data_IF_168379094249
#
_entry.id   IF_168379094249
#
_cell.length_a   1.000
_cell.length_b   1.000
_cell.length_c   1.000
_cell.angle_alpha   90.00
_cell.angle_beta   90.00
_cell.angle_gamma   90.00
#
_symmetry.space_group_name_H-M   'P 1'
#
loop_
_entity.id
_entity.type
_entity.pdbx_description
1 polymer ?
#
# COMPACT_ATOMS: atom_id res chain seq x y z
N UNK A 1 -34.61 32.72 10.60
CA UNK A 1 -33.95 32.33 11.02
C UNK A 1 -32.90 31.45 10.64
N UNK A 2 -31.55 31.55 11.05
CA UNK A 2 -30.81 30.05 11.04
C UNK A 2 -30.33 29.84 12.19
N UNK A 3 -29.90 28.29 12.29
CA UNK A 3 -28.99 28.04 13.61
C UNK A 3 -28.23 26.97 13.44
N UNK A 4 -27.18 27.06 14.13
CA UNK A 4 -26.28 26.58 13.25
C UNK A 4 -25.13 25.96 15.12
N UNK A 5 -25.50 24.88 15.37
CA UNK A 5 -25.24 24.09 16.70
C UNK A 5 -23.65 23.92 16.79
N UNK A 6 -23.19 24.19 17.91
CA UNK A 6 -21.76 24.45 18.12
C UNK A 6 -21.64 22.84 19.46
N UNK A 7 -22.44 22.68 19.46
CA UNK A 7 -22.33 21.86 20.76
C UNK A 7 -23.38 20.37 20.47
N UNK A 8 -22.57 19.00 20.89
CA UNK A 8 -23.70 17.80 20.08
C UNK A 8 -24.23 17.96 21.53
N UNK A 9 -25.66 17.07 21.41
CA UNK A 9 -26.84 16.74 21.87
C UNK A 9 -27.82 17.53 21.64
N UNK A 10 -29.00 17.27 22.68
CA UNK A 10 -30.31 18.03 22.58
C UNK A 10 -30.01 19.49 22.41
N UNK A 11 -30.62 20.22 21.96
CA UNK A 11 -31.08 21.38 21.81
C UNK A 11 -32.77 21.97 21.30
N UNK A 12 -33.43 22.51 22.73
CA UNK A 12 -34.84 22.77 23.03
C UNK A 12 -35.28 24.21 22.05
N UNK A 13 -35.60 24.51 21.08
CA UNK A 13 -35.62 25.66 20.65
C UNK A 13 -37.25 25.79 20.66
N UNK A 14 -37.40 27.09 21.37
CA UNK A 14 -38.96 27.69 21.75
C UNK A 14 -39.20 28.60 20.85
N UNK A 15 -40.32 29.17 20.09
CA UNK A 15 -40.87 29.82 19.66
C UNK A 15 -42.29 30.23 20.62
N UNK A 16 -42.01 31.92 20.61
CA UNK A 16 -42.88 32.33 21.53
C UNK A 16 -43.68 33.21 21.26
N UNK A 17 -44.98 33.58 21.13
CA UNK A 17 -46.19 34.72 20.79
C UNK A 17 -45.99 35.21 22.29
N UNK A 18 -45.71 36.41 22.63
CA UNK A 18 -46.61 36.93 23.83
C UNK A 18 -47.97 37.28 23.44
N UNK A 19 -48.80 37.23 22.93
CA UNK A 19 -50.02 37.87 22.55
C UNK A 19 -50.48 39.68 22.21
N UNK A 20 -51.76 39.75 22.06
CA UNK A 20 -51.73 41.00 21.50
C UNK A 20 -53.00 41.47 22.46
N UNK A 21 -53.51 42.74 22.02
CA UNK A 21 -54.95 43.10 22.33
C UNK A 21 -56.26 42.16 21.75
N UNK A 22 -55.93 41.84 20.87
CA UNK A 22 -57.37 40.80 20.24
C UNK A 22 -56.79 39.68 20.15
N UNK A 23 -55.74 39.06 20.92
CA UNK A 23 -55.17 37.76 20.35
C UNK A 23 -54.40 36.95 22.06
N UNK A 24 -54.92 36.08 21.89
CA UNK A 24 -54.04 35.10 23.44
C UNK A 24 -52.54 34.80 23.03
N UNK A 25 -51.77 34.78 23.71
CA UNK A 25 -50.42 34.63 23.70
C UNK A 25 -50.34 33.22 23.12
N UNK A 26 -49.12 32.44 22.55
CA UNK A 26 -49.20 30.76 22.22
C UNK A 26 -47.70 30.84 22.17
N UNK A 27 -46.69 29.08 22.73
CA UNK A 27 -45.42 29.24 22.36
C UNK A 27 -45.57 27.75 21.79
N UNK A 28 -44.66 27.40 20.95
CA UNK A 28 -44.25 26.16 20.37
C UNK A 28 -42.75 25.64 20.85
N UNK A 29 -42.24 24.21 20.71
CA UNK A 29 -41.08 23.99 21.34
C UNK A 29 -40.62 22.84 19.96
N UNK A 30 -39.49 22.76 19.62
CA UNK A 30 -39.08 21.30 19.08
C UNK A 30 -37.39 21.07 19.85
N UNK A 31 -37.24 19.80 19.39
CA UNK A 31 -35.86 19.58 19.70
C UNK A 31 -35.01 18.95 18.84
N UNK A 32 -33.81 19.84 18.40
CA UNK A 32 -32.95 18.87 17.57
C UNK A 32 -31.51 18.55 18.14
N UNK A 33 -31.24 17.63 17.68
CA UNK A 33 -30.23 16.33 18.09
C UNK A 33 -29.01 16.50 17.33
N UNK A 34 -27.95 17.63 16.96
CA UNK A 34 -26.70 17.47 16.24
C UNK A 34 -25.54 16.37 16.89
N UNK A 35 -25.76 15.62 16.02
CA UNK A 35 -24.34 14.67 15.92
C UNK A 35 -23.27 15.06 15.31
N UNK A 36 -22.08 14.02 15.90
CA UNK A 36 -20.72 14.60 14.87
C UNK A 36 -20.74 14.33 13.68
N UNK A 37 -20.04 15.03 12.73
CA UNK A 37 -19.52 15.29 11.31
C UNK A 37 -19.62 13.38 11.03
N UNK A 38 -19.34 12.86 10.00
CA UNK A 38 -19.84 11.50 9.46
C UNK A 38 -18.22 11.97 8.66
N UNK A 39 -17.34 10.30 8.94
CA UNK A 39 -16.04 10.89 8.63
C UNK A 39 -15.93 9.14 7.34
N UNK A 40 -14.99 9.45 6.45
CA UNK A 40 -14.65 8.30 5.15
C UNK A 40 -13.23 8.45 5.63
N UNK A 41 -12.63 7.12 5.61
CA UNK A 41 -11.41 6.55 6.10
C UNK A 41 -10.88 5.92 4.60
N UNK A 42 -9.89 5.93 3.77
CA UNK A 42 -9.08 5.41 2.92
C UNK A 42 -7.79 5.14 3.32
N UNK A 43 -7.11 4.35 2.58
CA UNK A 43 -5.87 3.76 2.84
C UNK A 43 -5.32 3.77 1.18
N UNK A 44 -4.20 4.42 1.01
CA UNK A 44 -3.34 3.36 -0.47
C UNK A 44 -1.75 3.35 0.46
N UNK A 45 -1.74 2.13 -0.12
CA UNK A 45 0.07 1.37 -0.21
C UNK A 45 0.77 1.15 -1.62
N UNK A 46 1.76 1.59 -0.93
CA UNK A 46 2.95 1.35 -2.39
C UNK A 46 2.89 -0.49 -2.34
N UNK A 47 2.76 -0.66 -3.78
CA UNK A 47 2.98 -2.56 -4.05
C UNK A 47 2.63 -2.27 -5.51
N UNK A 48 3.69 -3.40 -5.80
CA UNK A 48 3.84 -4.50 -4.78
C UNK A 48 5.50 -4.12 -4.15
N UNK A 49 5.59 -4.48 -2.94
CA UNK A 49 7.03 -4.40 -2.17
C UNK A 49 7.55 -5.85 -2.23
N UNK A 50 9.20 -5.88 -1.78
CA UNK A 50 10.29 -6.92 -1.72
C UNK A 50 10.20 -7.21 -0.42
N UNK A 51 10.12 -8.59 -0.04
CA UNK A 51 10.43 -9.00 1.06
C UNK A 51 11.34 -8.25 1.87
N UNK A 52 11.25 -7.40 3.26
CA UNK A 52 12.28 -6.72 3.81
C UNK A 52 12.24 -5.09 3.38
N UNK A 53 11.19 -5.01 2.48
CA UNK A 53 11.35 -3.36 2.40
C UNK A 53 10.19 -2.78 2.40
N UNK A 54 10.12 -1.77 2.82
CA UNK A 54 8.68 -1.09 3.42
C UNK A 54 7.93 -0.73 2.63
N UNK A 55 6.94 -0.99 2.79
CA UNK A 55 5.38 -0.32 1.96
C UNK A 55 5.10 1.26 2.70
N UNK A 56 5.26 2.10 1.80
CA UNK A 56 4.52 3.38 2.31
C UNK A 56 2.92 3.22 2.56
N UNK A 57 2.41 3.41 3.33
CA UNK A 57 0.79 3.46 3.66
C UNK A 57 0.54 4.64 3.85
N UNK A 58 -0.64 5.23 3.12
CA UNK A 58 -0.75 6.36 3.62
C UNK A 58 -2.20 6.64 4.03
N UNK A 59 -2.83 6.53 5.02
CA UNK A 59 -4.18 6.82 5.29
C UNK A 59 -4.48 8.68 4.82
N UNK A 60 -5.72 8.67 4.25
CA UNK A 60 -7.00 9.72 4.85
C UNK A 60 -7.99 9.77 5.04
N UNK A 61 -8.50 10.75 6.34
CA UNK A 61 -9.69 10.65 6.81
C UNK A 61 -10.06 11.92 5.97
N UNK A 62 -11.45 11.84 5.64
CA UNK A 62 -12.41 12.70 4.91
C UNK A 62 -13.25 13.09 5.69
N UNK A 63 -14.05 14.44 6.37
CA UNK A 63 -15.17 15.04 6.57
C UNK A 63 -16.19 14.73 5.71
N UNK A 64 -17.17 14.06 5.81
CA UNK A 64 -18.33 13.87 4.71
C UNK A 64 -19.95 14.23 4.59
N UNK A 65 -19.63 15.35 5.52
CA UNK A 65 -21.07 15.98 6.26
C UNK A 65 -21.48 16.96 5.39
N UNK A 66 -22.70 17.06 4.72
CA UNK A 66 -22.99 17.49 3.72
C UNK A 66 -23.00 18.94 3.78
N UNK A 67 -23.06 19.84 4.61
CA UNK A 67 -22.93 21.41 5.08
C UNK A 67 -21.72 21.28 6.32
N UNK A 68 -21.00 22.42 6.23
CA UNK A 68 -19.99 22.83 6.63
C UNK A 68 -19.14 21.60 7.65
N UNK A 69 -18.21 20.81 6.36
CA UNK A 69 -17.29 19.59 6.42
C UNK A 69 -16.45 20.62 7.30
N UNK A 70 -15.63 20.03 7.91
CA UNK A 70 -14.21 20.58 8.89
C UNK A 70 -13.08 19.64 8.58
N UNK A 71 -12.00 19.73 8.99
CA UNK A 71 -10.97 19.00 9.28
C UNK A 71 -11.50 18.23 10.00
N UNK A 72 -10.61 17.00 9.94
CA UNK A 72 -10.44 15.71 11.09
C UNK A 72 -9.42 16.04 12.02
N UNK A 73 -9.45 15.79 12.85
CA UNK A 73 -8.13 15.79 14.04
C UNK A 73 -8.36 14.27 14.91
N UNK A 74 -7.06 14.40 15.39
CA UNK A 74 -6.71 13.50 16.18
C UNK A 74 -5.29 12.40 15.70
N UNK A 75 -5.82 10.74 15.60
CA UNK A 75 -5.28 10.21 15.02
C UNK A 75 -6.04 8.89 14.44
N UNK A 76 -5.00 7.92 13.58
CA UNK A 76 -6.05 6.81 12.64
C UNK A 76 -4.49 5.54 13.64
N UNK A 77 -5.57 4.46 13.74
CA UNK A 77 -4.40 3.27 14.53
C UNK A 77 -4.32 2.23 13.21
N UNK A 78 -3.30 1.57 12.76
CA UNK A 78 -3.42 0.45 12.00
C UNK A 78 -3.26 -0.98 12.22
N UNK A 79 -3.81 -1.74 11.67
CA UNK A 79 -3.68 -3.52 11.99
C UNK A 79 -3.33 -3.78 10.19
N UNK A 80 -2.50 -4.97 10.72
CA UNK A 80 -2.64 -6.27 9.19
C UNK A 80 -3.15 -7.41 9.38
N UNK A 81 -3.33 -7.98 8.56
CA UNK A 81 -3.58 -9.51 8.33
C UNK A 81 -3.02 -9.67 6.97
N UNK A 82 -2.72 -11.30 6.99
CA UNK A 82 -1.60 -11.87 5.72
C UNK A 82 -0.49 -12.44 6.53
N UNK A 83 0.54 -11.63 5.35
CA UNK A 83 2.22 -11.86 5.67
C UNK A 83 2.66 -11.26 7.21
N UNK A 84 3.71 -12.32 7.53
CA UNK A 84 4.09 -11.63 8.60
C UNK A 84 5.26 -10.27 8.27
N UNK A 85 4.75 -9.24 9.43
CA UNK A 85 5.25 -7.92 9.53
C UNK A 85 5.00 -6.98 10.61
N UNK A 86 5.71 -5.78 10.31
CA UNK A 86 5.09 -4.92 11.00
C UNK A 86 5.17 -3.77 10.74
N UNK A 87 4.64 -2.68 11.61
CA UNK A 87 4.67 -1.00 11.20
C UNK A 87 5.79 -0.69 11.75
N UNK A 88 6.33 0.42 11.19
CA UNK A 88 7.36 1.88 11.99
C UNK A 88 6.47 2.23 13.12
N UNK A 89 5.15 2.37 13.10
CA UNK A 89 4.14 2.96 14.00
C UNK A 89 3.00 2.38 13.72
N UNK A 90 2.23 1.66 14.63
CA UNK A 90 1.13 0.91 14.92
C UNK A 90 -0.44 2.32 14.93
N UNK A 91 0.28 3.49 15.52
CA UNK A 91 -0.46 4.65 15.62
C UNK A 91 0.21 6.27 14.87
N UNK A 92 -1.01 6.56 14.18
CA UNK A 92 -0.46 7.91 13.14
C UNK A 92 -1.36 8.84 13.38
N UNK A 93 -0.62 10.21 13.67
CA UNK A 93 -1.12 11.47 13.86
C UNK A 93 -1.74 12.12 12.18
N UNK A 94 -2.90 12.43 12.36
CA UNK A 94 -3.47 12.89 11.12
C UNK A 94 -2.75 14.22 11.26
N UNK A 95 -2.09 14.46 10.27
CA UNK A 95 -1.97 16.32 9.68
C UNK A 95 -3.29 16.91 9.20
N UNK A 96 -3.50 17.55 9.30
CA UNK A 96 -4.78 18.89 8.32
C UNK A 96 -4.28 19.38 6.88
N UNK A 97 -4.85 18.89 6.01
CA UNK A 97 -4.65 18.83 4.52
C UNK A 97 -5.66 20.04 4.26
N UNK A 98 -5.99 20.15 3.32
CA UNK A 98 -7.06 20.75 2.19
C UNK A 98 -8.43 20.72 3.02
N UNK A 99 -9.18 21.25 3.48
CA UNK A 99 -10.66 21.12 4.11
C UNK A 99 -11.47 20.67 3.52
N UNK A 100 -12.13 19.43 3.03
CA UNK A 100 -12.31 18.45 4.36
C UNK A 100 -11.39 17.51 4.69
N UNK A 101 -10.08 17.04 4.73
CA UNK A 101 -9.23 16.18 4.33
C UNK A 101 -7.97 16.30 5.55
N UNK A 102 -7.80 14.80 6.16
CA UNK A 102 -6.30 15.05 6.76
C UNK A 102 -5.77 13.91 6.59
N UNK A 103 -4.31 13.74 6.76
CA UNK A 103 -3.68 12.58 6.25
C UNK A 103 -2.46 12.14 7.27
N UNK A 104 -1.77 10.60 7.20
CA UNK A 104 -0.94 10.59 7.83
C UNK A 104 -0.28 9.73 6.74
N UNK A 105 1.25 8.80 7.21
CA UNK A 105 1.58 7.74 6.37
C UNK A 105 2.65 6.87 7.72
N UNK A 106 2.64 5.71 7.27
CA UNK A 106 3.13 4.66 8.22
C UNK A 106 4.07 3.94 7.26
N UNK A 107 5.08 3.51 7.39
CA UNK A 107 5.74 2.10 6.59
C UNK A 107 5.15 1.01 7.27
N UNK A 108 4.81 0.21 6.67
CA UNK A 108 4.68 -1.39 6.92
C UNK A 108 6.19 -2.95 5.88
N UNK A 109 6.65 -3.22 7.27
CA UNK A 109 7.43 -3.91 5.89
C UNK A 109 7.16 -5.63 6.72
N UNK A 110 6.94 -6.05 5.50
CA UNK A 110 6.81 -8.08 5.64
C UNK A 110 7.96 -8.33 5.42
N UNK A 111 8.70 -9.64 6.36
CA UNK A 111 9.17 -10.49 6.51
C UNK A 111 9.42 -11.61 5.67
N UNK A 112 7.59 -12.07 5.15
CA UNK A 112 7.76 -13.11 4.33
C UNK A 112 7.04 -12.49 3.06
N UNK A 113 6.79 -13.69 1.80
CA UNK A 113 6.49 -13.13 0.55
C UNK A 113 4.91 -13.62 0.50
N UNK A 114 4.30 -12.55 -0.40
CA UNK A 114 2.83 -12.96 -0.23
C UNK A 114 1.86 -11.78 0.15
N UNK A 115 0.24 -11.95 -0.09
CA UNK A 115 -0.39 -10.65 0.95
C UNK A 115 -0.54 -10.04 1.76
N UNK A 116 -0.62 -8.90 2.20
CA UNK A 116 -1.20 -8.87 3.58
C UNK A 116 -2.37 -7.51 3.05
N UNK A 117 -3.29 -7.65 3.84
CA UNK A 117 -4.42 -6.67 4.18
C UNK A 117 -4.37 -5.73 5.02
N UNK A 118 -4.31 -4.59 4.85
CA UNK A 118 -4.37 -3.10 5.92
C UNK A 118 -5.24 -2.81 5.89
N UNK A 119 -5.42 -2.53 7.38
CA UNK A 119 -6.38 -1.65 7.67
C UNK A 119 -6.44 -0.30 8.66
N UNK A 120 -6.46 0.96 8.31
CA UNK A 120 -6.97 1.94 8.70
C UNK A 120 -7.80 2.45 10.00
N UNK A 121 -8.06 2.55 10.78
CA UNK A 121 -9.12 2.67 11.41
C UNK A 121 -9.11 4.67 12.79
N UNK A 122 -9.83 4.95 11.75
CA UNK A 122 -9.88 6.45 12.37
C UNK A 122 -11.22 6.24 13.83
N UNK A 123 -10.41 6.70 15.28
CA UNK A 123 -11.24 6.44 16.42
C UNK A 123 -12.13 7.60 16.81
N UNK A 124 -11.92 8.61 15.40
CA UNK A 124 -13.46 9.94 15.75
C UNK A 124 -12.21 10.81 16.59
N UNK A 125 -12.74 12.14 16.83
CA UNK A 125 -13.16 13.29 17.78
C UNK A 125 -13.88 14.06 18.45
N UNK A 126 -13.64 15.03 18.87
CA UNK A 126 -14.96 15.53 19.20
C UNK A 126 -16.06 16.14 18.61
N UNK A 127 -15.36 16.24 16.95
CA UNK A 127 -16.78 16.60 16.26
C UNK A 127 -16.88 15.78 15.21
N UNK A 128 -16.03 14.84 15.05
CA UNK A 128 -15.99 13.78 13.92
C UNK A 128 -16.23 12.63 14.17
N UNK A 129 -17.27 11.57 14.01
CA UNK A 129 -17.26 10.54 13.88
C UNK A 129 -16.52 9.15 13.45
N UNK A 130 -16.35 8.09 14.21
CA UNK A 130 -15.43 7.25 14.01
C UNK A 130 -15.67 6.52 12.46
N UNK A 131 -14.87 6.12 11.94
CA UNK A 131 -14.66 5.53 10.58
C UNK A 131 -13.35 4.73 10.21
N UNK A 132 -13.84 3.79 9.09
CA UNK A 132 -12.46 2.76 8.96
C UNK A 132 -12.54 2.10 7.44
N UNK A 133 -11.54 1.98 6.69
CA UNK A 133 -11.40 1.13 5.24
C UNK A 133 -11.48 -0.39 5.45
N UNK A 134 -11.83 -0.79 6.49
CA UNK A 134 -12.01 -2.47 6.71
C UNK A 134 -12.93 -3.22 5.98
N UNK A 135 -13.98 -2.54 5.10
CA UNK A 135 -14.70 -3.26 4.21
C UNK A 135 -14.09 -3.35 3.14
N UNK A 136 -12.97 -2.71 3.03
CA UNK A 136 -12.08 -2.35 1.46
C UNK A 136 -10.55 -2.45 1.64
N UNK A 137 -9.98 -3.09 2.69
CA UNK A 137 -8.81 -3.07 3.13
C UNK A 137 -7.46 -2.90 1.70
N UNK A 138 -6.55 -1.89 2.01
CA UNK A 138 -5.93 -1.80 1.24
C UNK A 138 -5.04 -3.31 1.34
N UNK A 139 -4.53 -3.85 0.41
CA UNK A 139 -3.21 -4.87 -0.66
C UNK A 139 -1.84 -4.84 -0.45
N UNK A 140 -0.98 -4.94 0.05
CA UNK A 140 -0.06 -4.25 0.69
C UNK A 140 0.66 -6.72 -0.39
N UNK A 141 1.10 -6.36 -1.75
CA UNK A 141 1.58 -7.62 -2.88
C UNK A 141 3.26 -7.39 -2.02
N UNK A 142 3.86 -8.64 -1.34
CA UNK A 142 5.47 -8.71 -1.01
C UNK A 142 5.82 -9.84 -2.01
N UNK A 143 6.73 -9.39 -2.75
CA UNK A 143 7.61 -10.12 -3.51
C UNK A 143 8.54 -10.90 -3.18
N UNK A 144 9.19 -12.27 -3.33
CA UNK A 144 10.53 -12.86 -2.69
C UNK A 144 11.37 -11.83 -3.23
N UNK A 145 12.65 -12.39 -2.82
CA UNK A 145 13.90 -11.44 -3.56
C UNK A 145 13.87 -12.62 -4.68
N UNK A 146 14.58 -11.91 -5.49
CA UNK A 146 14.93 -12.97 -6.87
C UNK A 146 16.08 -13.72 -6.82
N UNK A 147 15.85 -14.86 -6.95
CA UNK A 147 16.66 -16.02 -6.99
C UNK A 147 17.05 -16.73 -7.91
N UNK A 148 18.11 -16.55 -8.69
CA UNK A 148 18.54 -17.56 -9.85
C UNK A 148 19.46 -18.83 -9.48
N UNK A 149 18.58 -19.82 -9.75
CA UNK A 149 19.09 -21.18 -9.77
C UNK A 149 20.66 -21.39 -10.68
N UNK A 150 20.73 -22.33 -9.89
CA UNK A 150 22.15 -22.92 -10.59
C UNK A 150 21.86 -23.26 -12.14
N UNK A 151 22.79 -22.58 -12.95
CA UNK A 151 22.22 -22.84 -14.29
C UNK A 151 22.91 -24.33 -14.52
N UNK A 152 22.04 -24.87 -15.80
CA UNK A 152 21.94 -26.33 -16.52
C UNK A 152 22.45 -26.46 -17.80
N UNK A 153 23.57 -27.56 -17.99
CA UNK A 153 23.88 -27.46 -19.72
C UNK A 153 23.14 -28.53 -20.42
N UNK A 154 22.77 -28.80 -21.05
CA UNK A 154 22.65 -30.19 -21.75
C UNK A 154 23.71 -30.99 -22.31
N UNK A 155 24.49 -30.22 -22.42
CA UNK A 155 26.01 -31.32 -22.00
C UNK A 155 26.83 -30.73 -21.46
N UNK A 156 27.58 -31.49 -20.43
CA UNK A 156 28.56 -30.97 -19.53
C UNK A 156 29.93 -31.61 -20.39
N UNK A 157 29.92 -32.15 -20.97
CA UNK A 157 31.39 -32.41 -21.70
C UNK A 157 30.86 -32.22 -23.41
N UNK A 158 31.90 -31.37 -23.90
CA UNK A 158 31.93 -31.03 -25.22
C UNK A 158 33.52 -31.34 -26.00
N UNK A 159 32.67 -32.32 -27.23
CA UNK A 159 34.01 -32.33 -27.90
C UNK A 159 34.01 -30.89 -28.97
N UNK A 160 34.88 -30.88 -30.13
CA UNK A 160 35.27 -30.28 -31.19
C UNK A 160 33.80 -30.11 -31.90
N UNK A 161 34.08 -29.03 -31.84
CA UNK A 161 32.37 -28.62 -33.28
C UNK A 161 30.92 -29.32 -32.36
N UNK A 162 30.85 -29.63 -30.97
CA UNK A 162 29.82 -29.56 -30.39
C UNK A 162 29.00 -28.27 -29.79
N UNK A 163 28.08 -27.96 -29.65
CA UNK A 163 27.12 -27.09 -28.67
C UNK A 163 26.22 -27.42 -27.57
N UNK A 164 26.42 -26.60 -26.57
CA UNK A 164 25.26 -27.25 -25.23
C UNK A 164 24.69 -26.21 -25.09
N UNK A 165 23.55 -26.35 -24.89
CA UNK A 165 22.38 -25.22 -24.15
C UNK A 165 22.39 -24.98 -22.78
N UNK A 166 22.44 -23.84 -22.32
CA UNK A 166 22.55 -23.43 -20.99
C UNK A 166 21.30 -23.01 -20.83
N UNK A 167 20.77 -22.86 -19.42
CA UNK A 167 19.18 -22.79 -19.27
C UNK A 167 19.60 -22.38 -17.67
N UNK A 168 18.79 -21.52 -17.31
CA UNK A 168 18.50 -21.05 -15.86
C UNK A 168 16.96 -20.63 -16.17
N UNK A 169 16.76 -21.05 -14.39
CA UNK A 169 15.49 -20.82 -14.17
C UNK A 169 15.77 -19.48 -13.32
N UNK A 170 14.93 -18.44 -12.97
CA UNK A 170 14.63 -17.37 -12.20
C UNK A 170 13.24 -17.07 -11.53
N UNK A 171 13.38 -17.10 -9.93
CA UNK A 171 11.98 -17.03 -9.33
C UNK A 171 12.07 -16.00 -8.24
N UNK A 172 10.91 -15.70 -7.71
CA UNK A 172 10.31 -13.82 -7.22
C UNK A 172 10.76 -13.19 -7.83
N UNK A 173 11.11 -12.15 -7.17
CA UNK A 173 11.36 -10.22 -7.18
C UNK A 173 9.82 -9.92 -8.01
N UNK A 174 10.33 -8.48 -8.00
CA UNK A 174 9.67 -7.60 -9.07
C UNK A 174 10.24 -7.67 -10.46
N UNK A 175 9.30 -7.99 -11.21
CA UNK A 175 9.75 -7.39 -13.09
C UNK A 175 9.86 -5.83 -13.15
N UNK A 176 10.80 -5.25 -14.54
CA UNK A 176 11.35 -6.28 -14.93
C UNK A 176 12.88 -6.38 -14.78
N UNK A 177 13.80 -6.91 -15.44
CA UNK A 177 15.09 -7.66 -14.93
C UNK A 177 15.65 -7.97 -16.35
N UNK A 178 16.76 -7.22 -16.76
CA UNK A 178 17.54 -8.03 -17.73
C UNK A 178 18.86 -8.80 -17.10
N UNK A 179 18.81 -9.82 -17.62
CA UNK A 179 19.42 -11.05 -17.51
C UNK A 179 20.82 -11.00 -18.71
N UNK A 180 22.26 -11.27 -17.97
CA UNK A 180 23.00 -11.12 -18.87
C UNK A 180 24.26 -12.62 -18.15
N UNK A 181 24.26 -13.82 -19.82
CA UNK A 181 24.89 -14.90 -19.30
C UNK A 181 26.48 -14.33 -18.90
N UNK A 182 26.96 -14.72 -18.23
CA UNK A 182 28.42 -14.60 -17.60
C UNK A 182 29.54 -15.44 -18.16
N UNK A 183 30.78 -15.94 -18.68
CA UNK A 183 31.27 -16.83 -18.27
C UNK A 183 32.93 -16.44 -18.06
N UNK A 184 33.73 -17.49 -17.57
CA UNK A 184 35.08 -17.33 -16.79
C UNK A 184 36.00 -18.49 -17.40
N UNK A 185 36.62 -18.34 -18.18
CA UNK A 185 37.75 -19.41 -18.80
C UNK A 185 38.80 -19.51 -17.96
N UNK A 186 38.85 -21.02 -18.31
CA UNK A 186 40.41 -21.33 -17.51
C UNK A 186 41.34 -20.55 -17.92
N UNK A 187 41.79 -19.98 -16.35
CA UNK A 187 42.89 -18.81 -16.36
C UNK A 187 42.07 -17.71 -16.35
N UNK A 188 41.05 -17.14 -16.61
CA UNK A 188 40.79 -15.74 -16.44
C UNK A 188 40.57 -15.54 -15.46
N UNK A 189 41.04 -14.06 -15.07
CA UNK A 189 40.95 -13.64 -13.95
C UNK A 189 39.16 -12.91 -12.97
N UNK A 190 38.89 -12.75 -14.82
CA UNK A 190 37.20 -11.96 -14.36
C UNK A 190 36.36 -12.38 -15.48
N UNK A 191 35.44 -12.29 -15.35
CA UNK A 191 34.25 -12.89 -15.94
C UNK A 191 34.00 -12.04 -17.84
N UNK A 192 33.57 -12.36 -18.59
CA UNK A 192 33.63 -11.98 -19.58
C UNK A 192 31.81 -11.99 -20.14
N UNK A 193 31.23 -11.54 -21.02
CA UNK A 193 29.44 -11.85 -21.44
C UNK A 193 29.79 -13.06 -22.24
N UNK A 194 28.71 -13.78 -22.28
CA UNK A 194 28.18 -14.48 -23.39
C UNK A 194 27.28 -14.39 -23.85
N UNK A 195 27.32 -14.04 -25.29
CA UNK A 195 25.91 -13.30 -26.15
C UNK A 195 25.36 -11.89 -25.39
N UNK A 196 24.35 -11.52 -25.73
CA UNK A 196 23.80 -10.18 -25.68
C UNK A 196 22.90 -10.14 -24.09
N UNK A 197 22.74 -9.38 -23.49
CA UNK A 197 21.85 -9.50 -22.42
C UNK A 197 19.97 -9.17 -22.97
N UNK A 198 19.41 -9.93 -22.53
CA UNK A 198 17.86 -9.91 -22.59
C UNK A 198 17.02 -9.79 -21.31
N UNK A 199 15.83 -9.58 -21.85
CA UNK A 199 14.80 -9.19 -20.04
C UNK A 199 14.70 -10.73 -20.00
N UNK A 200 14.60 -11.09 -18.39
CA UNK A 200 14.74 -12.31 -18.05
C UNK A 200 13.21 -13.15 -18.01
N UNK A 201 13.11 -13.92 -18.53
CA UNK A 201 11.95 -14.89 -18.67
C UNK A 201 12.64 -15.79 -18.33
N UNK A 202 11.65 -16.84 -17.56
CA UNK A 202 11.66 -17.77 -16.69
C UNK A 202 11.13 -19.23 -17.28
N UNK A 203 12.36 -20.02 -18.17
CA UNK A 203 13.48 -20.02 -18.43
C UNK A 203 13.94 -19.37 -19.48
N UNK A 204 15.13 -18.71 -18.87
CA UNK A 204 16.04 -18.26 -20.12
C UNK A 204 17.29 -19.41 -20.17
N UNK A 205 17.18 -19.50 -21.48
CA UNK A 205 18.49 -20.03 -22.52
C UNK A 205 18.82 -19.36 -23.21
N UNK A 206 20.59 -19.93 -23.86
CA UNK A 206 21.52 -19.62 -24.64
C UNK A 206 21.89 -20.92 -24.62
N UNK A 207 22.20 -21.03 -26.11
CA UNK A 207 23.18 -21.65 -26.71
C UNK A 207 24.58 -21.20 -27.16
N UNK A 208 25.57 -21.82 -26.69
CA UNK A 208 27.01 -21.73 -26.41
C UNK A 208 27.28 -21.07 -27.76
N UNK A 209 26.86 -21.67 -28.89
CA UNK A 209 27.01 -22.23 -30.30
C UNK A 209 28.05 -23.30 -30.56
N UNK A 210 28.75 -23.50 -32.14
CA UNK A 210 30.00 -24.30 -31.55
C UNK A 210 30.96 -23.34 -31.28
N UNK A 211 31.89 -24.21 -30.15
CA UNK A 211 32.96 -23.97 -29.64
C UNK A 211 34.00 -24.37 -30.68
N UNK A 212 34.48 -22.89 -30.84
CA UNK A 212 35.76 -23.05 -31.83
C UNK A 212 37.20 -23.49 -31.42
N UNK A 213 37.43 -23.04 -30.22
CA UNK A 213 38.27 -23.19 -29.15
C UNK A 213 38.23 -24.70 -28.58
N UNK A 214 39.23 -25.24 -29.50
CA UNK A 214 39.93 -26.42 -28.72
C UNK A 214 40.45 -26.59 -27.43
N UNK A 215 39.62 -26.62 -26.38
CA UNK A 215 40.66 -26.69 -24.87
C UNK A 215 41.43 -27.53 -25.14
N UNK A 216 43.28 -28.13 -24.81
CA UNK A 216 43.81 -28.77 -24.76
C UNK A 216 43.48 -28.88 -23.15
N UNK A 217 42.71 -29.81 -22.95
CA UNK A 217 42.31 -30.75 -21.76
C UNK A 217 43.52 -31.31 -21.27
#
# INVERSE_FOLDING_TARGET
MNYTPIVLGAHNITATYPGSSSHSGSAGSTVLVPGRHSTSTSISCSSPVLVNQPSTCTVTVTDTSTVGATTPTGSVSFTHAGVAGSFNSTICNIVAGTVPTASCSVAFTASASGASNIVGAYGGDSTHASSSDSASPATVTVNPALLVNIPSATLSTLDSGQSSTLSATFTGGSPSYTCQWLQKAPGASSYSKLGNSALCASPVSTSTGALTTIGNW
#
